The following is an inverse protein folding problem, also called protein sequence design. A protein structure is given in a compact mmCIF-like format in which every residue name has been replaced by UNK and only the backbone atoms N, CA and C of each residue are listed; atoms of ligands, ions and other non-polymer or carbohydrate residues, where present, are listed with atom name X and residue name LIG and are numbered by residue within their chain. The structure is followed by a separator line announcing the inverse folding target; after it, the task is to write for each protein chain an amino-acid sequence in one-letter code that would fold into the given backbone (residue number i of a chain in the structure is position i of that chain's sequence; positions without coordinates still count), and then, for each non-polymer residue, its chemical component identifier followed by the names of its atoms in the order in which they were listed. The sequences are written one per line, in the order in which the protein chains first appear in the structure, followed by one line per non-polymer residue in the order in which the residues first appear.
data_IF_772133757827
#
_entry.id   IF_772133757827
#
_cell.length_a   1.000
_cell.length_b   1.000
_cell.length_c   1.000
_cell.angle_alpha   90.00
_cell.angle_beta   90.00
_cell.angle_gamma   90.00
#
_symmetry.space_group_name_H-M   'P 1'
#
loop_
_entity.id
_entity.type
_entity.pdbx_description
1 polymer ?
#
# COMPACT_ATOMS: atom_id res chain seq x y z
N UNK A 1 -1.56 -38.78 -16.94
CA UNK A 1 -1.25 -38.24 -15.61
C UNK A 1 -1.40 -37.12 -15.74
N UNK A 2 -1.75 -35.96 -15.96
CA UNK A 2 -2.03 -34.45 -15.65
C UNK A 2 -3.59 -34.69 -14.85
N UNK A 3 -4.29 -35.57 -15.43
CA UNK A 3 -5.93 -35.49 -14.78
C UNK A 3 -6.00 -35.17 -13.16
N UNK A 4 -5.24 -36.11 -12.75
CA UNK A 4 -5.36 -36.37 -11.87
C UNK A 4 -4.74 -35.47 -10.67
N UNK A 5 -3.67 -34.45 -10.92
CA UNK A 5 -3.23 -33.68 -10.66
C UNK A 5 -4.42 -32.36 -10.24
N UNK A 6 -5.05 -32.34 -11.27
CA UNK A 6 -5.25 -31.25 -11.61
C UNK A 6 -7.34 -31.07 -10.52
N UNK A 7 -8.08 -32.39 -10.51
CA UNK A 7 -8.54 -32.57 -9.32
C UNK A 7 -8.39 -32.56 -7.78
N UNK A 8 -6.98 -32.98 -8.09
CA UNK A 8 -6.86 -32.87 -6.29
C UNK A 8 -6.57 -31.32 -6.49
N UNK A 9 -5.57 -30.66 -7.24
CA UNK A 9 -6.22 -29.04 -6.71
C UNK A 9 -7.26 -28.14 -6.86
N UNK A 10 -8.20 -28.51 -7.77
CA UNK A 10 -10.02 -28.24 -7.31
C UNK A 10 -10.17 -29.11 -5.96
N UNK A 11 -9.72 -29.99 -5.73
CA UNK A 11 -10.65 -30.17 -4.58
C UNK A 11 -10.40 -29.92 -3.04
N UNK A 12 -9.06 -29.64 -3.26
CA UNK A 12 -7.78 -28.93 -1.90
C UNK A 12 -8.65 -27.26 -2.11
N UNK A 13 -8.49 -26.35 -3.43
CA UNK A 13 -9.16 -25.24 -3.49
C UNK A 13 -10.12 -24.80 -2.97
N UNK A 14 -11.28 -26.00 -3.58
CA UNK A 14 -12.70 -26.12 -2.70
C UNK A 14 -13.17 -25.89 -1.91
N UNK A 15 -12.28 -27.29 -0.55
CA UNK A 15 -12.06 -27.18 0.54
C UNK A 15 -11.49 -26.35 1.26
N UNK A 16 -10.31 -25.62 0.62
CA UNK A 16 -10.32 -24.43 1.49
C UNK A 16 -10.61 -23.13 1.29
N UNK A 17 -11.29 -22.92 0.46
CA UNK A 17 -12.53 -21.77 0.56
C UNK A 17 -13.64 -21.64 1.37
N UNK A 18 -13.99 -22.90 1.36
CA UNK A 18 -15.48 -23.18 2.19
C UNK A 18 -14.84 -23.33 3.48
N UNK A 19 -13.44 -23.36 4.12
CA UNK A 19 -12.94 -23.29 5.05
C UNK A 19 -12.86 -22.00 5.80
N UNK A 20 -12.09 -20.61 4.43
CA UNK A 20 -12.11 -19.45 4.83
C UNK A 20 -13.49 -18.58 5.02
N UNK A 21 -14.58 -19.53 4.55
CA UNK A 21 -15.79 -19.00 4.31
C UNK A 21 -16.76 -19.34 5.38
N UNK A 22 -16.16 -20.41 6.12
CA UNK A 22 -16.69 -20.79 7.07
C UNK A 22 -16.69 -19.73 8.44
N UNK A 23 -16.47 -18.88 8.20
CA UNK A 23 -15.61 -17.40 9.25
C UNK A 23 -17.71 -16.60 9.26
N UNK A 24 -18.30 -16.80 8.25
CA UNK A 24 -19.50 -16.19 8.55
C UNK A 24 -20.32 -17.22 9.26
N UNK A 25 -20.31 -17.91 9.26
CA UNK A 25 -21.04 -18.72 10.45
C UNK A 25 -20.56 -18.59 11.76
N UNK A 26 -19.67 -17.78 11.67
CA UNK A 26 -18.88 -17.58 13.32
C UNK A 26 -16.93 -18.20 13.26
N UNK A 27 -16.54 -17.81 14.83
CA UNK A 27 -15.23 -18.86 14.85
C UNK A 27 -15.36 -20.13 14.96
N UNK A 28 -14.71 -20.81 14.11
CA UNK A 28 -14.79 -22.57 13.88
C UNK A 28 -13.40 -22.62 13.60
N UNK A 29 -13.29 -24.30 13.97
CA UNK A 29 -11.75 -24.97 14.04
C UNK A 29 -11.52 -24.86 12.47
N UNK A 30 -12.69 -24.86 11.38
CA UNK A 30 -11.91 -24.96 10.03
C UNK A 30 -11.30 -23.31 9.69
N UNK A 31 -12.30 -22.45 9.48
CA UNK A 31 -11.33 -21.14 9.64
C UNK A 31 -10.38 -20.73 9.92
N UNK A 32 -9.99 -21.25 11.57
CA UNK A 32 -8.52 -21.07 12.59
C UNK A 32 -7.92 -21.80 11.62
N UNK A 33 -7.98 -23.06 11.35
CA UNK A 33 -6.81 -24.00 10.64
C UNK A 33 -6.11 -23.15 9.26
N UNK A 34 -7.43 -22.63 8.30
CA UNK A 34 -7.10 -22.16 7.35
C UNK A 34 -6.48 -21.05 7.36
N UNK A 35 -7.13 -20.01 8.42
CA UNK A 35 -6.04 -19.12 8.84
C UNK A 35 -4.42 -19.60 8.88
N UNK A 36 -4.15 -20.49 9.84
CA UNK A 36 -2.93 -20.13 10.42
C UNK A 36 -2.31 -21.38 9.27
N UNK A 37 -2.97 -21.90 8.50
CA UNK A 37 -2.22 -22.36 6.97
C UNK A 37 -1.98 -21.22 6.33
N UNK A 38 -2.43 -20.25 6.08
CA UNK A 38 -2.20 -19.16 4.83
C UNK A 38 -1.67 -18.24 5.79
N UNK A 39 -1.06 -17.94 6.92
CA UNK A 39 -0.01 -17.48 7.49
C UNK A 39 1.34 -18.00 7.71
N UNK A 40 1.30 -19.41 7.88
CA UNK A 40 2.28 -20.41 7.92
C UNK A 40 2.82 -19.92 6.25
N UNK A 41 2.36 -20.14 4.84
CA UNK A 41 2.56 -20.94 4.06
C UNK A 41 3.18 -19.40 3.61
N UNK A 42 2.39 -17.85 3.93
CA UNK A 42 2.65 -16.22 3.57
C UNK A 42 4.33 -16.15 4.46
N UNK A 43 4.15 -16.71 5.59
CA UNK A 43 5.46 -16.73 6.93
C UNK A 43 7.27 -17.21 6.14
N UNK A 44 6.75 -18.79 5.59
CA UNK A 44 7.77 -19.51 4.60
C UNK A 44 8.23 -18.80 3.09
N UNK A 45 6.90 -18.24 2.83
CA UNK A 45 7.26 -17.93 1.37
C UNK A 45 8.45 -16.33 1.46
N UNK A 46 8.09 -15.56 2.89
CA UNK A 46 8.50 -14.21 3.02
C UNK A 46 10.01 -14.97 3.55
N UNK A 47 10.54 -15.78 3.83
CA UNK A 47 11.65 -16.22 4.66
C UNK A 47 12.27 -16.86 3.20
N UNK A 48 11.93 -17.66 2.42
CA UNK A 48 12.33 -17.91 0.84
C UNK A 48 12.76 -16.34 0.27
N UNK A 49 12.18 -15.48 0.01
CA UNK A 49 12.39 -14.20 -0.71
C UNK A 49 13.33 -13.82 0.37
N UNK A 50 13.51 -13.23 1.62
CA UNK A 50 14.24 -12.53 2.34
C UNK A 50 15.25 -13.50 1.89
N UNK A 51 15.67 -15.05 1.96
CA UNK A 51 16.92 -15.56 1.65
C UNK A 51 17.44 -15.79 0.63
N UNK A 52 16.60 -15.80 -0.57
CA UNK A 52 17.17 -15.90 -1.98
C UNK A 52 17.34 -14.21 -2.73
N UNK A 53 16.49 -13.40 -2.32
CA UNK A 53 16.56 -12.01 -2.61
C UNK A 53 17.27 -11.15 -2.26
N UNK A 54 17.53 -11.43 -0.53
CA UNK A 54 18.22 -10.19 0.12
C UNK A 54 19.30 -11.09 0.57
N UNK A 55 19.31 -12.01 1.39
CA UNK A 55 20.38 -12.54 2.40
C UNK A 55 21.94 -13.17 0.99
N UNK A 56 20.90 -13.99 0.37
CA UNK A 56 22.06 -14.48 -0.76
C UNK A 56 22.69 -13.48 -1.59
N UNK A 57 22.19 -12.12 -2.60
CA UNK A 57 23.24 -11.68 -3.25
C UNK A 57 23.28 -10.01 -2.23
N UNK A 58 23.11 -10.25 -1.22
CA UNK A 58 23.61 -8.56 -0.21
C UNK A 58 24.43 -9.10 0.36
N UNK A 59 24.66 -10.11 1.28
CA UNK A 59 24.98 -10.56 2.50
C UNK A 59 26.38 -12.09 1.96
N UNK A 60 25.96 -13.14 1.28
CA UNK A 60 26.75 -14.19 1.43
C UNK A 60 27.51 -14.01 -0.15
N UNK A 61 27.26 -13.14 -1.37
CA UNK A 61 27.69 -13.14 -2.08
C UNK A 61 29.14 -12.51 -2.11
N UNK A 62 28.97 -11.20 -1.53
CA UNK A 62 30.16 -10.30 -1.58
C UNK A 62 31.09 -10.73 -0.56
N UNK A 63 30.85 -11.61 0.40
CA UNK A 63 31.66 -12.48 1.06
C UNK A 63 32.91 -13.44 0.62
N UNK A 64 31.67 -14.64 -0.29
CA UNK A 64 32.67 -15.52 -0.91
C UNK A 64 32.96 -14.61 -2.28
N UNK A 65 32.62 -13.98 -3.26
CA UNK A 65 33.37 -13.71 -4.78
C UNK A 65 33.47 -12.06 -4.87
N UNK A 66 33.30 -11.27 -3.62
CA UNK A 66 33.47 -10.12 -4.08
C UNK A 66 34.62 -9.60 -3.68
N UNK A 67 35.40 -8.26 -4.22
CA UNK A 67 36.08 -7.71 -4.29
C UNK A 67 36.74 -7.01 -2.94
N UNK A 68 37.88 -7.01 -2.71
CA UNK A 68 38.13 -5.97 -0.81
C UNK A 68 37.48 -5.33 -0.64
N UNK A 69 37.32 -3.71 -1.32
CA UNK A 69 36.39 -2.96 -1.28
C UNK A 69 34.98 -2.92 -1.21
N UNK A 70 34.31 -4.13 -2.06
CA UNK A 70 32.68 -4.36 -1.56
C UNK A 70 32.58 -5.24 -0.38
N UNK A 71 33.58 -6.05 -0.03
CA UNK A 71 33.87 -6.84 1.39
C UNK A 71 33.83 -5.45 2.67
N UNK A 72 34.63 -4.49 2.17
CA UNK A 72 34.55 -3.66 3.60
C UNK A 72 33.07 -2.52 3.58
N UNK A 73 32.91 -2.36 2.09
CA UNK A 73 31.19 -1.54 2.58
C UNK A 73 30.42 -2.40 3.37
N UNK A 74 30.42 -4.23 3.44
CA UNK A 74 29.29 -5.22 3.99
C UNK A 74 30.04 -4.74 5.72
N UNK A 75 30.65 -4.49 5.72
CA UNK A 75 31.31 -4.29 7.14
C UNK A 75 29.91 -3.39 8.23
N UNK A 76 29.51 -2.40 7.61
CA UNK A 76 28.67 -1.62 8.44
C UNK A 76 27.12 -2.38 8.80
N UNK A 77 26.58 -3.05 7.43
CA UNK A 77 25.23 -3.95 7.63
C UNK A 77 25.71 -5.29 8.76
N UNK A 78 26.92 -5.86 8.73
CA UNK A 78 26.89 -6.81 9.54
C UNK A 78 27.25 -6.56 10.63
N UNK A 79 27.59 -5.51 11.29
CA UNK A 79 27.91 -4.76 12.23
C UNK A 79 26.84 -4.98 13.45
N UNK A 80 25.82 -3.71 12.54
CA UNK A 80 24.30 -3.67 12.75
C UNK A 80 23.42 -4.97 12.99
N UNK A 81 23.73 -5.95 11.90
CA UNK A 81 22.81 -6.77 12.30
C UNK A 81 22.92 -7.70 13.34
N UNK A 82 24.68 -7.88 13.54
CA UNK A 82 25.25 -7.93 15.08
C UNK A 82 25.20 -7.35 16.44
N UNK A 83 25.12 -6.49 16.46
CA UNK A 83 24.72 -5.43 17.39
C UNK A 83 22.53 -5.79 17.43
N UNK A 84 22.03 -6.05 16.38
CA UNK A 84 20.73 -6.55 16.58
C UNK A 84 20.20 -8.07 17.56
N UNK A 85 21.52 -9.08 17.17
CA UNK A 85 21.14 -9.92 17.59
C UNK A 85 21.71 -10.01 19.07
N UNK A 86 22.76 -9.67 19.39
CA UNK A 86 22.87 -9.43 20.76
C UNK A 86 22.39 -8.11 21.82
N UNK A 87 21.13 -7.89 21.01
CA UNK A 87 20.40 -6.86 21.56
C UNK A 87 19.06 -7.73 22.25
N UNK A 88 18.87 -9.05 21.30
CA UNK A 88 17.97 -10.48 22.31
C UNK A 88 18.75 -10.90 23.08
N UNK A 89 19.83 -10.38 24.05
CA UNK A 89 20.09 -11.23 25.27
C UNK A 89 19.41 -10.06 26.39
N UNK A 90 19.05 -10.55 27.69
CA UNK A 90 18.79 -9.63 28.83
C UNK A 90 20.26 -9.04 29.18
N UNK A 91 20.30 -7.56 29.30
CA UNK A 91 21.20 -6.79 29.66
C UNK A 91 21.91 -5.65 28.69
N UNK A 92 21.94 -6.59 27.08
CA UNK A 92 21.94 -5.79 26.04
C UNK A 92 21.01 -4.77 25.28
N UNK A 93 20.08 -4.75 25.57
CA UNK A 93 18.86 -4.55 24.68
C UNK A 93 19.29 -2.64 24.40
N UNK A 94 19.99 -2.39 24.85
CA UNK A 94 20.78 -0.92 25.04
C UNK A 94 20.95 -0.56 22.82
N UNK A 95 22.18 -2.07 22.89
CA UNK A 95 23.04 -1.72 21.83
C UNK A 95 22.27 -2.29 20.36
N UNK A 96 20.54 -2.95 20.69
CA UNK A 96 19.56 -2.84 20.07
C UNK A 96 19.08 -1.55 19.37
N UNK A 97 19.59 -0.60 20.05
CA UNK A 97 18.78 0.90 19.69
C UNK A 97 18.95 1.34 18.61
N UNK A 98 20.56 1.27 17.98
CA UNK A 98 21.56 2.07 16.82
C UNK A 98 21.02 1.31 16.01
N UNK A 99 21.03 0.27 15.66
CA UNK A 99 20.12 -0.40 14.23
C UNK A 99 18.27 -0.18 14.41
N UNK A 100 18.27 -0.03 15.20
CA UNK A 100 16.34 0.29 15.56
C UNK A 100 16.58 1.69 14.95
N UNK A 101 16.94 2.75 15.45
CA UNK A 101 17.00 4.30 14.98
C UNK A 101 17.64 4.23 13.35
N UNK A 102 18.43 3.57 13.32
CA UNK A 102 18.44 3.11 11.54
C UNK A 102 17.80 2.70 10.45
N UNK A 103 17.48 1.99 10.86
CA UNK A 103 16.05 1.19 10.59
C UNK A 103 14.68 2.03 10.47
N UNK A 104 14.41 3.15 11.59
CA UNK A 104 13.07 4.08 11.61
C UNK A 104 13.46 5.15 11.01
N UNK A 105 14.89 6.02 10.76
CA UNK A 105 15.67 6.70 9.94
C UNK A 105 14.79 6.44 8.21
N UNK A 106 15.61 5.34 8.33
CA UNK A 106 15.89 5.31 6.72
C UNK A 106 14.33 4.87 6.54
N UNK A 107 13.64 3.94 6.86
CA UNK A 107 12.08 4.10 6.49
C UNK A 107 11.35 5.37 6.69
N UNK A 108 11.28 6.23 7.59
CA UNK A 108 10.90 7.41 7.54
C UNK A 108 11.51 8.27 5.94
N UNK A 109 12.70 8.47 5.74
CA UNK A 109 13.31 8.51 4.51
C UNK A 109 13.06 8.37 3.14
N UNK A 110 12.86 6.78 3.23
CA UNK A 110 12.41 6.32 2.24
C UNK A 110 10.37 6.38 1.96
N UNK A 111 10.06 6.80 3.40
CA UNK A 111 8.47 7.20 2.83
C UNK A 111 8.57 8.54 2.45
N UNK A 112 8.89 9.90 3.27
CA UNK A 112 9.03 11.01 2.60
C UNK A 112 9.48 11.21 1.46
N UNK A 113 10.75 10.26 0.87
CA UNK A 113 11.07 10.92 -0.16
C UNK A 113 9.94 9.93 -1.66
N UNK A 114 9.51 8.67 -1.17
CA UNK A 114 8.83 7.97 -1.69
C UNK A 114 7.43 9.18 -1.85
N UNK A 115 7.09 9.66 -0.94
CA UNK A 115 6.38 10.75 -1.36
C UNK A 115 6.41 11.39 -2.22
N UNK A 116 7.26 12.29 -1.85
CA UNK A 116 7.56 13.40 -2.61
C UNK A 116 8.19 13.37 -4.19
N UNK A 117 9.07 12.45 -4.26
CA UNK A 117 9.16 11.91 -5.73
C UNK A 117 8.37 11.04 -6.45
N UNK A 118 7.58 10.06 -5.75
CA UNK A 118 6.89 9.45 -6.08
C UNK A 118 5.60 10.11 -6.56
N UNK A 119 4.89 10.74 -5.40
CA UNK A 119 3.81 11.50 -5.63
C UNK A 119 3.58 13.16 -5.65
N UNK A 120 4.26 13.88 -4.56
CA UNK A 120 4.26 15.65 -5.00
C UNK A 120 4.49 15.95 -6.01
N UNK A 121 6.40 15.64 -6.33
CA UNK A 121 6.73 16.31 -7.63
C UNK A 121 6.18 15.93 -9.09
N UNK A 122 5.56 14.63 -9.53
CA UNK A 122 5.34 14.49 -10.45
C UNK A 122 3.65 14.75 -10.73
N UNK A 123 2.98 14.43 -9.62
CA UNK A 123 1.63 15.07 -9.35
C UNK A 123 1.49 17.04 -9.63
N UNK A 124 2.46 17.90 -8.82
CA UNK A 124 2.89 19.12 -9.46
C UNK A 124 3.26 19.61 -10.63
N UNK A 125 3.61 18.23 -11.19
CA UNK A 125 4.28 18.93 -12.33
C UNK A 125 2.68 18.35 -13.74
N UNK A 126 2.22 17.53 -13.48
CA UNK A 126 1.03 17.10 -14.21
C UNK A 126 0.08 18.59 -14.30
N UNK A 127 -0.29 19.14 -13.16
CA UNK A 127 -0.81 20.16 -13.06
C UNK A 127 -0.23 21.46 -13.92
N UNK A 128 1.21 21.37 -13.47
CA UNK A 128 1.73 22.63 -14.23
C UNK A 128 1.46 22.15 -16.30
N UNK A 129 1.55 21.00 -16.76
CA UNK A 129 1.34 20.49 -17.80
C UNK A 129 0.24 20.44 -18.83
N UNK A 130 -0.53 20.69 -17.42
CA UNK A 130 -2.12 20.29 -17.54
C UNK A 130 -2.39 21.89 -18.28
N UNK A 131 -1.67 22.94 -18.07
CA UNK A 131 -1.87 24.23 -18.46
C UNK A 131 -1.17 25.00 -19.98
N UNK A 132 0.12 23.49 -20.49
CA UNK A 132 0.29 23.86 -21.75
C UNK A 132 -0.31 24.20 -22.83
N UNK A 133 -0.44 24.87 -23.43
CA UNK A 133 -1.48 25.18 -25.07
C UNK A 133 -1.26 24.22 -25.82
N UNK A 134 0.57 23.30 -25.81
CA UNK A 134 0.61 22.88 -26.72
C UNK A 134 -0.31 21.35 -26.58
N UNK A 135 -0.46 21.17 -25.64
CA UNK A 135 -1.40 20.09 -25.28
C UNK A 135 -2.51 20.39 -25.42
N UNK A 136 -3.25 20.88 -25.14
CA UNK A 136 -4.80 21.71 -25.63
C UNK A 136 -5.41 21.67 -26.94
N UNK A 137 -3.77 21.71 -27.86
CA UNK A 137 -4.47 21.81 -29.55
C UNK A 137 -3.90 20.82 -29.95
N UNK A 138 -2.63 19.87 -29.21
CA UNK A 138 -3.11 18.10 -29.88
C UNK A 138 -4.35 17.17 -30.51
N UNK A 139 -5.78 17.44 -29.38
CA UNK A 139 -6.90 17.18 -29.96
C UNK A 139 -7.50 18.20 -30.44
N UNK A 140 -7.76 18.55 -31.61
CA UNK A 140 -8.30 19.78 -31.79
C UNK A 140 -10.33 19.96 -31.36
N UNK A 141 -10.60 18.76 -31.38
CA UNK A 141 -11.68 18.40 -31.16
C UNK A 141 -11.84 18.18 -29.55
N UNK A 142 -11.27 18.29 -29.23
CA UNK A 142 -11.34 18.26 -27.11
C UNK A 142 -11.03 19.25 -26.77
N UNK A 143 -10.46 20.56 -27.58
CA UNK A 143 -9.25 21.56 -26.48
C UNK A 143 -10.01 21.96 -25.40
N UNK A 144 -11.60 22.07 -25.22
CA UNK A 144 -12.64 22.82 -24.41
C UNK A 144 -12.41 21.64 -23.35
N UNK A 145 -12.81 20.48 -23.39
CA UNK A 145 -12.62 19.96 -22.46
C UNK A 145 -11.34 19.30 -21.46
N UNK A 146 -10.35 19.60 -22.26
CA UNK A 146 -8.93 19.61 -22.03
C UNK A 146 -8.75 21.09 -20.80
N UNK A 147 -9.33 22.03 -20.96
CA UNK A 147 -9.02 23.00 -20.31
C UNK A 147 -10.06 23.04 -19.32
N UNK A 148 -11.29 22.44 -19.42
CA UNK A 148 -11.87 22.20 -18.37
C UNK A 148 -11.41 21.36 -17.30
N UNK A 149 -10.89 20.26 -17.49
CA UNK A 149 -9.81 19.66 -16.98
C UNK A 149 -9.03 19.91 -16.09
N UNK A 150 -7.93 20.91 -16.70
CA UNK A 150 -6.94 21.85 -16.21
C UNK A 150 -7.46 22.34 -15.53
N UNK A 151 -8.44 23.12 -15.32
CA UNK A 151 -8.75 23.90 -14.16
C UNK A 151 -9.91 23.01 -13.47
N UNK A 152 -10.37 22.11 -13.31
CA UNK A 152 -11.02 21.48 -12.25
C UNK A 152 -10.07 20.55 -11.36
N UNK A 153 -8.50 20.27 -11.76
CA UNK A 153 -7.63 19.64 -11.21
C UNK A 153 -6.62 20.32 -10.64
N UNK A 154 -6.84 21.85 -11.37
CA UNK A 154 -6.02 23.03 -10.27
C UNK A 154 -7.31 23.65 -8.73
N UNK A 155 -7.98 23.50 -9.22
CA UNK A 155 -9.69 24.14 -8.39
C UNK A 155 -9.59 22.85 -7.14
N UNK A 156 -9.58 21.67 -8.05
CA UNK A 156 -9.63 20.77 -6.63
C UNK A 156 -8.07 20.29 -5.77
N UNK A 157 -7.28 20.10 -6.24
CA UNK A 157 -5.55 20.71 -5.65
C UNK A 157 -5.42 21.72 -4.78
N UNK A 158 -6.20 23.00 -5.33
CA UNK A 158 -5.89 23.86 -4.33
C UNK A 158 -7.32 24.01 -3.25
N UNK A 159 -8.03 23.48 -3.77
CA UNK A 159 -9.42 23.57 -2.81
C UNK A 159 -8.84 22.28 -1.51
N UNK A 160 -8.92 21.14 -2.16
CA UNK A 160 -8.49 20.41 -1.27
C UNK A 160 -7.41 20.07 -0.19
N UNK A 161 -5.72 21.09 -0.60
CA UNK A 161 -5.16 22.01 0.33
C UNK A 161 -5.36 22.97 1.09
N UNK A 162 -6.18 23.55 0.89
CA UNK A 162 -6.87 24.51 1.68
C UNK A 162 -7.95 24.27 2.82
N UNK A 163 -8.45 22.48 2.81
CA UNK A 163 -9.19 22.03 3.37
C UNK A 163 -7.79 21.61 4.77
N UNK A 164 -6.82 21.35 4.28
CA UNK A 164 -5.70 20.42 5.08
C UNK A 164 -5.16 21.75 5.61
N UNK A 165 -5.27 22.92 5.02
CA UNK A 165 -4.44 24.31 5.72
C UNK A 165 -4.47 23.85 7.29
N UNK A 166 -3.40 23.21 8.12
CA UNK A 166 -3.33 23.44 9.57
C UNK A 166 -2.19 24.71 9.49
N UNK A 167 -2.35 25.34 8.81
CA UNK A 167 -1.91 27.07 9.42
C UNK A 167 -2.87 27.85 9.98
N UNK A 168 -2.97 27.15 11.05
CA UNK A 168 -3.57 28.37 12.24
C UNK A 168 -2.71 28.06 13.08
N UNK A 169 -1.61 28.45 13.61
CA UNK A 169 -0.63 28.76 14.61
C UNK A 169 -1.78 28.36 16.13
N UNK A 170 -0.96 27.57 16.76
CA UNK A 170 -1.51 27.10 18.46
C UNK A 170 -1.56 28.32 19.13
N UNK A 171 -1.38 29.69 18.80
CA UNK A 171 -0.59 30.66 19.56
C UNK A 171 -2.36 31.02 20.41
N UNK A 172 -2.13 31.46 21.69
CA UNK A 172 -3.51 31.57 22.22
C UNK A 172 -3.92 32.79 21.99
N UNK A 173 -5.64 33.23 21.58
CA UNK A 173 -5.76 33.85 21.15
C UNK A 173 -7.12 33.82 21.53
N UNK A 174 -7.93 34.79 22.06
CA UNK A 174 -9.16 35.75 22.67
C UNK A 174 -10.46 34.97 21.54
N UNK A 175 -11.54 34.78 21.69
CA UNK A 175 -12.78 34.36 21.35
C UNK A 175 -12.77 35.25 20.28
N UNK A 176 -12.64 36.39 19.91
CA UNK A 176 -13.14 37.55 18.78
C UNK A 176 -12.44 37.29 17.77
N UNK A 177 -11.19 37.11 17.66
CA UNK A 177 -10.16 37.11 16.21
C UNK A 177 -10.39 35.45 15.63
N UNK A 178 -11.29 34.43 16.20
CA UNK A 178 -11.15 33.04 15.73
C UNK A 178 -12.34 33.74 14.34
N UNK A 179 -12.49 34.74 13.62
CA UNK A 179 -14.07 34.58 12.59
C UNK A 179 -13.37 34.91 11.68
N UNK A 180 -12.07 35.75 11.37
CA UNK A 180 -11.78 35.96 9.97
C UNK A 180 -10.93 35.74 9.30
N UNK A 181 -11.60 33.95 8.91
CA UNK A 181 -10.96 33.33 7.65
C UNK A 181 -10.94 33.55 6.52
N UNK A 182 -10.20 34.44 5.61
CA UNK A 182 -10.33 34.97 4.29
C UNK A 182 -11.44 34.39 3.45
N UNK A 183 -12.63 35.45 3.33
CA UNK A 183 -13.71 34.14 2.77
C UNK A 183 -13.40 33.45 1.56
N UNK A 184 -11.94 33.74 0.77
CA UNK A 184 -11.73 32.82 -0.25
C UNK A 184 -10.95 31.32 0.17
N UNK A 185 -10.53 31.38 1.37
CA UNK A 185 -9.57 30.41 1.53
C UNK A 185 -11.21 29.20 2.19
N UNK A 186 -11.97 29.91 3.05
CA UNK A 186 -12.89 29.09 3.82
C UNK A 186 -14.08 28.28 2.50
N UNK A 187 -14.41 29.42 1.24
CA UNK A 187 -15.24 28.88 0.27
C UNK A 187 -14.09 27.50 -0.19
N UNK A 188 -12.80 27.78 -0.52
CA UNK A 188 -11.86 27.09 -1.84
C UNK A 188 -11.83 25.90 -0.11
N UNK A 189 -12.08 25.42 0.60
CA UNK A 189 -11.79 24.67 1.49
C UNK A 189 -13.22 23.78 1.83
N UNK A 190 -14.23 24.68 1.28
CA UNK A 190 -15.65 23.72 1.43
C UNK A 190 -15.56 22.91 -0.41
N UNK A 191 -14.78 23.55 -1.58
CA UNK A 191 -14.85 22.65 -2.47
C UNK A 191 -14.14 21.61 -2.43
N UNK A 192 -12.47 21.98 -1.51
CA UNK A 192 -11.98 21.15 -1.11
C UNK A 192 -12.47 19.92 -0.16
N UNK A 193 -13.97 19.85 0.82
CA UNK A 193 -14.49 18.98 1.45
C UNK A 193 -14.90 18.21 0.35
N UNK A 194 -15.70 18.10 -1.14
CA UNK A 194 -16.69 17.91 -1.66
C UNK A 194 -15.57 17.31 -2.52
N UNK A 195 -14.55 17.61 -2.86
CA UNK A 195 -13.69 16.78 -3.61
C UNK A 195 -12.91 15.73 -2.71
N UNK A 196 -12.29 15.75 -1.38
CA UNK A 196 -12.63 14.92 -0.75
C UNK A 196 -13.77 13.99 -0.42
N UNK A 197 -14.41 14.35 -0.21
CA UNK A 197 -15.74 13.24 -0.09
C UNK A 197 -16.00 12.37 -1.17
N UNK A 198 -15.77 12.62 -2.24
CA UNK A 198 -15.66 12.35 -3.16
C UNK A 198 -14.56 11.11 -4.38
N UNK A 199 -13.67 11.42 -3.79
CA UNK A 199 -12.45 10.59 -3.76
C UNK A 199 -12.35 9.39 -2.90
N UNK A 200 -12.52 9.65 -1.34
CA UNK A 200 -12.76 8.27 -0.79
C UNK A 200 -14.03 7.81 -1.02
N UNK A 201 -15.03 8.22 -1.26
CA UNK A 201 -16.35 7.46 -2.07
C UNK A 201 -15.98 6.57 -3.12
N UNK A 202 -14.98 6.93 -3.90
CA UNK A 202 -14.70 6.17 -5.22
C UNK A 202 -13.76 5.26 -3.95
N UNK A 203 -12.91 5.79 -3.69
CA UNK A 203 -11.96 4.87 -3.37
C UNK A 203 -12.83 3.69 -2.25
N UNK A 204 -13.61 3.81 -1.41
CA UNK A 204 -14.23 3.04 -0.71
C UNK A 204 -15.50 2.52 -1.71
N UNK A 205 -15.85 2.59 -2.62
CA UNK A 205 -16.66 2.04 -3.25
C UNK A 205 -15.67 0.82 -4.39
N UNK A 206 -14.60 1.01 -4.89
CA UNK A 206 -13.60 0.78 -5.36
C UNK A 206 -13.16 -0.89 -4.68
N UNK A 207 -13.15 -0.82 -3.10
CA UNK A 207 -12.67 -1.64 -2.27
C UNK A 207 -13.80 -2.52 -2.04
N UNK A 208 -14.82 -1.69 -1.96
CA UNK A 208 -16.34 -2.68 -1.44
C UNK A 208 -16.38 -3.29 -2.89
N UNK A 209 -16.70 -2.95 -4.14
CA UNK A 209 -16.96 -3.26 -4.89
C UNK A 209 -15.64 -5.02 -5.34
N UNK A 210 -14.62 -4.23 -5.43
CA UNK A 210 -13.76 -5.90 -5.66
C UNK A 210 -13.78 -6.60 -4.54
N UNK A 211 -14.03 -6.12 -3.19
CA UNK A 211 -14.64 -7.50 -2.35
C UNK A 211 -16.08 -8.29 -2.74
N UNK A 212 -16.60 -7.34 -3.15
CA UNK A 212 -18.00 -8.11 -3.44
C UNK A 212 -18.47 -8.95 -4.29
N UNK A 213 -16.94 -8.84 -5.84
CA UNK A 213 -16.84 -9.36 -6.54
C UNK A 213 -16.32 -10.87 -6.74
N UNK A 214 -15.05 -10.71 -5.66
CA UNK A 214 -14.43 -11.81 -4.79
C UNK A 214 -15.00 -12.54 -4.54
N UNK A 215 -16.25 -12.31 -3.40
CA UNK A 215 -16.83 -12.83 -2.85
C UNK A 215 -17.97 -13.60 -3.52
N UNK A 216 -18.31 -13.36 -4.51
CA UNK A 216 -19.44 -13.66 -5.78
C UNK A 216 -18.76 -14.99 -6.62
N UNK A 217 -17.33 -14.64 -7.17
CA UNK A 217 -16.32 -15.03 -7.46
C UNK A 217 -16.26 -16.58 -6.56
N UNK A 218 -15.90 -16.45 -5.86
CA UNK A 218 -15.84 -17.31 -4.28
C UNK A 218 -17.08 -18.31 -4.31
N UNK A 219 -18.42 -18.07 -4.90
CA UNK A 219 -19.58 -18.34 -4.26
C UNK A 219 -20.18 -19.36 -6.19
N UNK A 220 -19.77 -18.69 -7.06
CA UNK A 220 -19.54 -19.08 -8.09
C UNK A 220 -19.05 -20.50 -8.00
N UNK A 221 -17.73 -19.89 -8.06
CA UNK A 221 -16.87 -20.88 -7.99
C UNK A 221 -17.13 -22.46 -7.33
N UNK A 222 -17.67 -22.40 -5.91
CA UNK A 222 -18.22 -23.40 -5.27
C UNK A 222 -19.83 -23.82 -5.87
N UNK A 223 -20.53 -23.38 -6.53
CA UNK A 223 -21.75 -23.74 -7.15
C UNK A 223 -21.24 -24.70 -8.50
N UNK A 224 -20.33 -24.01 -8.90
CA UNK A 224 -19.78 -24.56 -10.41
C UNK A 224 -18.94 -26.15 -10.08
N UNK A 225 -18.69 -26.21 -8.78
CA UNK A 225 -17.63 -27.91 -7.97
C UNK A 225 -18.75 -28.91 -8.04
N UNK A 226 -19.68 -28.16 -7.45
CA UNK A 226 -20.75 -28.68 -7.24
C UNK A 226 -21.79 -29.53 -7.92
N UNK A 227 -22.13 -28.64 -8.96
CA UNK A 227 -22.62 -28.80 -10.69
C UNK A 227 -21.76 -30.15 -11.48
N UNK A 228 -20.82 -29.71 -11.18
CA UNK A 228 -19.92 -30.30 -11.94
C UNK A 228 -19.43 -31.82 -11.17
N UNK A 229 -19.72 -32.05 -9.66
CA UNK A 229 -19.84 -32.71 -9.19
C UNK A 229 -20.75 -33.65 -9.97
N UNK A 230 -22.12 -32.81 -9.49
CA UNK A 230 -23.39 -33.90 -9.73
C UNK A 230 -23.48 -34.22 -11.28
N UNK A 231 -23.20 -34.00 -11.90
CA UNK A 231 -22.96 -34.30 -13.44
C UNK A 231 -22.05 -35.02 -14.06
N UNK A 232 -21.08 -35.10 -12.75
CA UNK A 232 -20.23 -36.71 -13.31
C UNK A 232 -20.80 -37.67 -12.20
N UNK A 233 -21.70 -37.97 -11.80
CA UNK A 233 -22.48 -39.25 -10.90
C UNK A 233 -23.47 -39.42 -12.24
#
# INVERSE_FOLDING_TARGET
MTFSYEILWIVFSFLLTLMVLSYLLGDNIFFRFASHLFIGVMAGYVVLLISNQILWPYLVRPIVNGTLPGVLWLGIPVVLIFMLVLSQFKGLTWIGSLPLAYMAGLAAAIAVGGAVFGTLLPQSRAIVDSFDPAMWYAVPNQTWFRILDAVLMLVGTVGTLSYFHFGRKRKSMTEEDLEKRPAILEGLSKVGQVFIGISLGAVFAGVFSSSLLALIDRLLFIGQFINNLFRSF
#
